data_IF_412430602743
#
_entry.id   IF_412430602743
#
_cell.length_a   1.000
_cell.length_b   1.000
_cell.length_c   1.000
_cell.angle_alpha   90.00
_cell.angle_beta   90.00
_cell.angle_gamma   90.00
#
_symmetry.space_group_name_H-M   'P 1'
#
loop_
_entity.id
_entity.type
_entity.pdbx_description
1 polymer ?
#
# COMPACT_ATOMS: atom_id res chain seq x y z
N UNK A 1 58.43 21.14 20.64
CA UNK A 1 57.41 20.84 21.61
C UNK A 1 56.01 20.63 20.62
N UNK A 2 56.55 19.09 19.91
CA UNK A 2 55.74 18.54 19.09
C UNK A 2 54.54 18.06 19.87
N UNK A 3 52.71 18.17 19.78
CA UNK A 3 51.95 17.87 20.09
C UNK A 3 51.28 17.12 18.87
N UNK A 4 51.43 15.56 18.98
CA UNK A 4 50.57 14.79 17.76
C UNK A 4 49.10 14.46 18.14
N UNK A 5 48.62 15.25 17.75
CA UNK A 5 46.81 14.60 17.61
C UNK A 5 46.55 13.77 16.23
N UNK A 6 46.59 12.19 16.88
CA UNK A 6 45.60 10.91 16.39
C UNK A 6 44.58 11.59 16.48
N UNK A 7 43.81 11.62 15.05
CA UNK A 7 42.11 11.75 15.11
C UNK A 7 42.12 10.19 15.12
N UNK A 8 41.59 9.64 15.79
CA UNK A 8 40.85 7.98 15.68
C UNK A 8 39.06 8.51 15.49
N UNK A 9 39.25 8.23 14.38
CA UNK A 9 37.83 8.50 13.86
C UNK A 9 37.29 6.80 14.15
N UNK A 10 36.59 6.63 15.20
CA UNK A 10 35.39 5.73 15.77
C UNK A 10 34.58 5.57 14.59
N UNK A 11 34.69 4.45 13.61
CA UNK A 11 33.94 3.98 12.98
C UNK A 11 33.22 2.95 14.02
N UNK A 12 31.90 3.29 14.57
CA UNK A 12 30.89 2.96 14.77
C UNK A 12 30.27 1.86 13.86
N UNK A 13 31.06 0.86 14.13
CA UNK A 13 30.22 -0.26 12.82
C UNK A 13 29.19 -0.51 14.02
N UNK A 14 27.60 0.01 13.84
CA UNK A 14 26.28 -0.29 14.23
C UNK A 14 26.09 -2.40 13.76
N UNK A 15 26.66 -2.59 14.14
CA UNK A 15 26.22 -4.32 14.55
C UNK A 15 25.33 -4.20 15.09
N UNK A 16 24.44 -4.05 14.74
CA UNK A 16 22.64 -3.91 15.18
C UNK A 16 22.46 -5.03 14.20
N UNK A 17 22.03 -6.29 14.67
CA UNK A 17 20.87 -7.54 14.38
C UNK A 17 20.34 -7.16 15.12
N UNK A 18 19.26 -5.88 15.18
CA UNK A 18 17.78 -6.05 15.94
C UNK A 18 17.18 -5.97 15.05
N UNK A 19 16.01 -7.15 15.33
CA UNK A 19 15.06 -7.43 14.01
C UNK A 19 14.49 -6.15 13.88
N UNK A 20 14.58 -5.87 12.89
CA UNK A 20 13.69 -4.60 11.99
C UNK A 20 12.27 -4.65 12.05
N UNK A 21 11.48 -3.31 12.95
CA UNK A 21 10.73 -3.35 13.23
C UNK A 21 10.07 -2.88 11.73
N UNK A 22 9.04 -4.06 11.46
CA UNK A 22 8.02 -4.25 9.71
C UNK A 22 6.58 -3.84 10.14
N UNK A 23 5.60 -2.63 9.61
CA UNK A 23 3.82 -2.97 10.10
C UNK A 23 3.71 -2.94 8.29
N UNK A 24 2.58 -3.33 8.71
CA UNK A 24 1.51 -3.82 7.72
C UNK A 24 0.24 -3.02 7.38
N UNK A 25 0.53 -2.14 6.50
CA UNK A 25 -1.12 -0.96 6.82
C UNK A 25 -1.60 -2.05 6.17
N UNK A 26 -3.18 -1.99 6.45
CA UNK A 26 -4.38 -1.80 5.32
C UNK A 26 -5.93 -0.99 5.55
N UNK A 27 -7.10 -1.48 4.84
CA UNK A 27 -8.48 -0.89 5.54
C UNK A 27 -9.44 -1.74 5.37
N UNK A 28 -10.46 -1.42 5.85
CA UNK A 28 -11.54 -2.32 6.10
C UNK A 28 -12.65 -0.74 6.24
N UNK A 29 -12.89 -0.22 4.84
CA UNK A 29 -13.94 0.67 4.99
C UNK A 29 -14.96 0.03 4.35
N UNK A 30 -16.34 0.69 5.21
CA UNK A 30 -17.75 0.12 4.73
C UNK A 30 -18.94 0.81 5.03
N UNK A 31 -18.43 2.57 5.22
CA UNK A 31 -19.54 3.32 5.19
C UNK A 31 -19.88 3.99 3.80
N UNK A 32 -18.77 4.25 2.70
CA UNK A 32 -19.34 4.05 1.26
C UNK A 32 -19.13 3.11 0.20
N UNK A 33 -19.97 3.52 -0.38
CA UNK A 33 -19.93 2.34 -1.73
C UNK A 33 -18.49 2.42 -2.16
N UNK A 34 -18.13 1.15 -2.61
CA UNK A 34 -16.42 0.73 -3.08
C UNK A 34 -16.00 1.46 -4.49
N UNK A 35 -15.62 2.51 -5.03
CA UNK A 35 -15.33 2.82 -6.23
C UNK A 35 -15.16 2.29 -7.28
N UNK A 36 -14.43 1.01 -6.94
CA UNK A 36 -13.99 0.35 -8.64
C UNK A 36 -15.07 -0.17 -9.07
N UNK A 37 -16.59 -0.86 -8.44
CA UNK A 37 -17.85 -0.86 -9.59
C UNK A 37 -18.55 -0.67 -8.14
N UNK A 38 -19.62 0.50 -8.04
CA UNK A 38 -20.76 0.22 -7.18
C UNK A 38 -21.99 -0.25 -7.41
N UNK A 39 -21.91 -1.14 -9.33
CA UNK A 39 -23.39 -1.32 -9.44
C UNK A 39 -22.40 -3.31 -9.90
N UNK A 40 -21.60 -3.48 -10.09
CA UNK A 40 -21.23 -4.59 -11.11
C UNK A 40 -22.07 -6.21 -9.79
N UNK A 41 -22.79 -7.14 -10.10
CA UNK A 41 -22.81 -8.12 -9.57
C UNK A 41 -21.81 -8.92 -9.50
N UNK A 42 -21.09 -8.80 -10.15
CA UNK A 42 -19.88 -9.87 -10.07
C UNK A 42 -19.03 -9.69 -9.32
N UNK A 43 -18.64 -8.44 -8.70
CA UNK A 43 -18.06 -8.39 -7.12
C UNK A 43 -17.73 -8.89 -7.01
N UNK A 44 -16.80 -10.18 -6.47
CA UNK A 44 -16.89 -11.82 -5.39
C UNK A 44 -16.01 -10.57 -4.08
N UNK A 45 -16.78 -10.81 -2.98
CA UNK A 45 -16.72 -10.75 -1.92
C UNK A 45 -17.50 -9.07 -1.44
N UNK A 46 -17.82 -8.46 -2.45
CA UNK A 46 -18.47 -7.05 -1.55
C UNK A 46 -20.05 -7.04 -1.95
N UNK A 47 -20.69 -6.72 -1.50
CA UNK A 47 -22.09 -6.34 -1.13
C UNK A 47 -22.33 -6.23 -3.02
N UNK A 48 -23.86 -6.26 -3.07
CA UNK A 48 -24.64 -6.31 -4.63
C UNK A 48 -24.70 -4.91 -4.80
N UNK A 49 -24.75 -3.92 -3.38
CA UNK A 49 -25.04 -2.36 -3.64
C UNK A 49 -23.51 -2.07 -3.68
N UNK A 50 -22.58 -2.53 -4.22
CA UNK A 50 -21.48 -2.00 -3.78
C UNK A 50 -20.53 -1.41 -2.67
N UNK A 51 -21.14 -1.76 -1.49
CA UNK A 51 -20.87 -1.40 -0.38
C UNK A 51 -19.91 -3.23 0.10
N UNK A 52 -19.13 -3.12 1.29
CA UNK A 52 -18.27 -4.13 1.72
C UNK A 52 -19.03 -4.09 2.89
N UNK A 53 -19.60 -5.64 3.10
CA UNK A 53 -20.34 -5.77 4.24
C UNK A 53 -19.61 -5.45 5.77
N UNK A 54 -20.32 -4.96 6.74
CA UNK A 54 -19.95 -4.23 7.81
C UNK A 54 -19.54 -5.83 8.90
N UNK A 55 -18.92 -5.99 9.77
CA UNK A 55 -18.18 -7.20 10.56
C UNK A 55 -18.50 -8.07 10.06
N UNK A 56 -18.12 -8.78 8.35
CA UNK A 56 -17.29 -9.59 7.65
C UNK A 56 -16.02 -10.09 7.63
N UNK A 57 -15.66 -11.00 8.51
CA UNK A 57 -14.64 -11.70 8.70
C UNK A 57 -13.72 -11.62 7.63
N UNK A 58 -15.07 -12.77 6.53
CA UNK A 58 -14.35 -13.85 5.65
C UNK A 58 -13.66 -13.20 4.92
N UNK A 59 -13.91 -11.40 4.96
CA UNK A 59 -13.51 -10.05 3.84
C UNK A 59 -12.15 -9.89 3.92
N UNK A 60 -11.59 -10.14 5.18
CA UNK A 60 -10.26 -10.06 6.04
C UNK A 60 -9.20 -11.37 5.89
N UNK A 61 -10.51 -12.32 6.26
CA UNK A 61 -9.77 -13.58 6.65
C UNK A 61 -8.14 -13.94 6.28
N UNK A 62 -8.55 -13.94 4.72
CA UNK A 62 -6.81 -14.59 4.19
C UNK A 62 -5.45 -13.26 4.56
N UNK A 63 -5.93 -12.33 4.59
CA UNK A 63 -5.03 -11.44 4.79
C UNK A 63 -4.44 -11.52 6.65
N UNK A 64 -5.72 -11.25 7.27
CA UNK A 64 -5.48 -11.55 8.77
C UNK A 64 -4.78 -13.18 8.98
N UNK A 65 -5.46 -13.69 8.58
CA UNK A 65 -4.79 -15.36 8.97
C UNK A 65 -3.25 -15.54 8.13
N UNK A 66 -2.46 -14.46 7.42
CA UNK A 66 -1.69 -14.65 6.78
C UNK A 66 -0.45 -13.74 7.92
N UNK A 67 -0.74 -12.55 8.11
CA UNK A 67 -0.15 -11.72 9.38
C UNK A 67 0.22 -12.42 10.57
N UNK A 68 -1.39 -13.57 11.15
CA UNK A 68 -0.81 -14.08 11.99
C UNK A 68 0.49 -14.95 11.99
N UNK A 69 -0.08 -15.59 10.89
CA UNK A 69 1.22 -17.22 10.84
C UNK A 69 2.52 -16.38 10.68
N UNK A 70 2.60 -15.26 9.82
CA UNK A 70 4.06 -14.76 9.73
C UNK A 70 4.52 -13.90 10.91
N UNK A 71 3.55 -13.65 12.12
CA UNK A 71 3.64 -12.99 13.27
C UNK A 71 4.39 -11.50 12.94
N UNK A 72 3.58 -10.99 11.94
CA UNK A 72 3.76 -9.63 11.65
C UNK A 72 3.05 -8.62 12.32
N UNK A 73 3.17 -7.41 12.55
CA UNK A 73 2.61 -6.47 12.86
C UNK A 73 1.63 -5.82 11.97
N UNK A 74 0.46 -5.32 12.18
CA UNK A 74 -0.52 -4.67 11.03
C UNK A 74 -1.42 -3.73 12.14
N UNK A 75 -1.54 -2.74 11.29
CA UNK A 75 -2.92 -1.58 11.29
C UNK A 75 -3.62 -2.02 10.31
N UNK A 76 -5.19 -2.37 10.64
CA UNK A 76 -6.34 -2.04 9.64
C UNK A 76 -7.47 -1.32 10.36
N UNK A 77 -7.21 0.10 9.44
CA UNK A 77 -7.87 1.53 9.78
C UNK A 77 -9.39 0.74 8.69
N UNK A 78 -10.26 1.48 10.48
CA UNK A 78 -11.84 1.06 9.67
C UNK A 78 -13.04 2.29 10.15
N UNK A 79 -13.87 1.78 9.36
CA UNK A 79 -14.89 3.30 9.67
C UNK A 79 -16.06 2.65 10.13
N UNK A 80 -17.03 1.49 9.97
CA UNK A 80 -18.38 1.14 10.41
C UNK A 80 -18.02 -0.04 10.92
N UNK A 81 -17.16 -0.80 11.95
CA UNK A 81 -17.35 -2.32 12.31
C UNK A 81 -17.25 -1.54 13.69
N UNK A 82 -18.31 -2.81 14.24
CA UNK A 82 -19.18 -2.56 16.06
C UNK A 82 -17.79 -3.07 16.30
N UNK A 83 -17.59 -2.42 17.97
CA UNK A 83 -16.70 -2.50 19.27
C UNK A 83 -16.78 -4.37 19.14
N UNK A 84 -17.57 -4.76 19.26
CA UNK A 84 -17.45 -6.43 19.30
C UNK A 84 -16.49 -7.28 18.63
N UNK A 85 -16.94 -6.64 16.74
CA UNK A 85 -16.33 -6.86 16.21
C UNK A 85 -14.44 -7.04 16.31
N UNK A 86 -14.43 -5.56 16.47
CA UNK A 86 -12.68 -5.28 16.37
C UNK A 86 -12.11 -5.59 18.08
N UNK A 87 -13.05 -5.78 19.17
CA UNK A 87 -12.46 -6.87 20.45
C UNK A 87 -12.15 -8.40 20.33
N UNK A 88 -13.07 -8.37 19.28
CA UNK A 88 -13.08 -10.35 18.71
C UNK A 88 -11.62 -10.47 17.73
N UNK A 89 -11.17 -9.48 17.29
CA UNK A 89 -10.19 -9.77 16.41
C UNK A 89 -9.19 -9.06 16.36
N UNK A 90 -9.01 -7.77 17.32
CA UNK A 90 -7.95 -7.12 17.45
C UNK A 90 -6.78 -8.03 18.67
N UNK A 91 -5.56 -8.12 18.21
CA UNK A 91 -4.58 -8.84 18.97
C UNK A 91 -3.27 -7.83 19.05
N UNK A 92 -2.40 -8.78 20.18
CA UNK A 92 -1.12 -7.76 20.39
C UNK A 92 -0.26 -7.75 19.02
N UNK A 93 -0.75 -8.14 17.75
CA UNK A 93 -0.25 -7.88 16.39
C UNK A 93 -1.02 -7.24 15.41
N UNK A 94 -2.23 -7.32 15.46
CA UNK A 94 -2.86 -6.60 15.06
C UNK A 94 -3.74 -5.69 15.12
N UNK A 95 -3.92 -4.37 14.97
CA UNK A 95 -4.19 -2.90 16.29
C UNK A 95 -5.96 -2.81 14.86
N UNK A 96 -6.47 -2.58 14.70
CA UNK A 96 -7.72 -1.79 14.69
C UNK A 96 -8.06 -0.42 14.59
N UNK A 97 -7.80 0.93 13.82
CA UNK A 97 -8.12 2.05 14.53
C UNK A 97 -9.23 2.78 13.44
N UNK A 98 -10.09 2.89 13.90
CA UNK A 98 -11.34 3.52 13.92
C UNK A 98 -11.30 5.04 13.41
N UNK A 99 -11.88 5.24 12.21
CA UNK A 99 -11.72 6.87 11.55
C UNK A 99 -12.56 7.34 11.24
N UNK A 100 -12.86 8.70 11.38
CA UNK A 100 -13.81 9.46 10.77
C UNK A 100 -14.36 9.47 9.91
N UNK A 101 -15.71 9.76 9.50
CA UNK A 101 -16.10 9.64 7.93
C UNK A 101 -15.76 10.77 6.53
N UNK A 102 -15.17 10.50 5.69
CA UNK A 102 -14.37 11.12 5.23
C UNK A 102 -15.07 11.50 3.86
N UNK A 103 -14.16 12.40 3.08
CA UNK A 103 -14.93 13.12 1.47
C UNK A 103 -14.56 12.33 0.47
N UNK A 104 -13.04 11.75 0.49
CA UNK A 104 -12.48 10.75 -0.39
C UNK A 104 -13.10 9.71 -0.94
N UNK A 105 -12.52 8.51 -1.66
CA UNK A 105 -13.17 7.73 -2.09
C UNK A 105 -11.94 6.52 -1.02
N UNK A 106 -12.74 5.67 -0.85
CA UNK A 106 -12.15 4.44 0.28
C UNK A 106 -10.79 4.18 -0.65
N UNK A 107 -10.46 4.18 -1.68
CA UNK A 107 -8.84 3.74 -1.90
C UNK A 107 -8.03 4.80 -1.76
N UNK A 108 -8.74 6.34 -1.95
CA UNK A 108 -7.86 7.19 -1.64
C UNK A 108 -7.84 7.69 -0.35
N UNK A 109 -9.06 7.52 0.46
CA UNK A 109 -8.37 7.96 2.31
C UNK A 109 -7.60 6.87 2.34
N UNK A 110 -7.47 5.97 2.48
CA UNK A 110 -6.83 5.39 3.39
C UNK A 110 -5.18 5.47 3.62
N UNK A 111 -5.09 6.22 2.49
CA UNK A 111 -3.45 6.76 2.57
C UNK A 111 -3.38 8.68 2.94
N UNK A 112 -4.24 8.91 3.43
CA UNK A 112 -4.08 9.93 4.25
C UNK A 112 -4.35 9.54 5.80
N UNK A 113 -4.81 8.57 6.20
CA UNK A 113 -4.67 7.35 7.55
C UNK A 113 -3.73 6.55 7.72
N UNK A 114 -3.00 6.23 6.67
CA UNK A 114 -1.47 5.90 6.90
C UNK A 114 -0.56 6.88 6.68
N UNK A 115 -0.63 8.03 6.42
CA UNK A 115 0.14 9.28 6.59
C UNK A 115 0.21 9.73 7.45
N UNK A 116 -0.92 9.88 8.33
CA UNK A 116 -1.40 10.43 9.94
C UNK A 116 -0.98 9.59 10.91
N UNK A 117 -0.78 7.93 10.76
CA UNK A 117 -0.11 7.39 11.36
C UNK A 117 1.15 7.39 11.88
N UNK A 118 1.55 7.16 10.41
CA UNK A 118 3.41 7.35 10.26
C UNK A 118 3.70 8.52 10.64
N UNK A 119 3.02 9.67 10.31
CA UNK A 119 3.81 10.77 11.28
C UNK A 119 4.06 10.54 13.04
N UNK A 120 3.30 9.56 13.50
CA UNK A 120 3.45 9.56 15.17
C UNK A 120 3.72 8.05 15.65
N UNK A 121 4.26 7.31 14.38
CA UNK A 121 4.47 5.74 14.79
C UNK A 121 5.94 5.86 13.92
N UNK A 122 6.67 5.48 14.14
CA UNK A 122 8.25 4.90 14.02
C UNK A 122 8.70 3.60 13.47
N UNK A 123 8.94 3.00 12.60
CA UNK A 123 9.27 1.88 11.71
C UNK A 123 10.33 1.62 11.04
N UNK A 124 10.96 0.39 10.94
CA UNK A 124 12.09 0.64 10.25
C UNK A 124 11.62 0.28 8.62
N UNK A 125 10.67 -0.50 8.73
CA UNK A 125 10.03 -0.61 6.77
C UNK A 125 8.17 -0.68 7.20
N UNK A 126 8.16 -0.21 6.30
CA UNK A 126 6.63 -0.33 5.95
C UNK A 126 5.83 -0.82 4.51
N UNK A 127 4.89 -1.70 4.47
CA UNK A 127 3.89 -1.92 3.54
C UNK A 127 2.32 -1.88 3.49
N UNK A 128 2.09 -1.08 2.46
CA UNK A 128 0.21 -1.72 2.56
C UNK A 128 0.19 -2.60 1.71
N UNK A 129 -0.93 -2.41 2.09
CA UNK A 129 -1.71 -3.77 1.68
C UNK A 129 -3.03 -3.99 1.25
N UNK A 130 -3.91 -3.97 -0.13
CA UNK A 130 -5.56 -4.72 0.49
C UNK A 130 -5.89 -5.53 1.03
N UNK A 131 -6.82 -5.44 1.98
CA UNK A 131 -6.94 -6.61 3.27
C UNK A 131 -8.32 -7.57 2.73
N UNK A 132 -8.36 -7.39 1.34
CA UNK A 132 -9.87 -8.29 0.62
C UNK A 132 -8.95 -9.43 -0.18
N UNK A 133 -8.03 -9.42 -0.89
CA UNK A 133 -6.89 -10.24 -1.70
C UNK A 133 -5.68 -10.47 -1.85
N UNK A 134 -4.84 -9.78 -0.69
CA UNK A 134 -3.55 -9.99 -0.31
C UNK A 134 -3.41 -10.56 0.50
N UNK A 135 -2.58 -11.76 0.39
CA UNK A 135 -1.66 -12.77 1.29
C UNK A 135 -0.80 -12.32 1.15
N UNK A 136 0.02 -12.63 2.53
CA UNK A 136 1.74 -12.20 3.14
C UNK A 136 2.28 -13.48 3.53
N UNK A 137 3.06 -14.24 2.24
CA UNK A 137 3.61 -15.13 2.14
C UNK A 137 4.81 -15.56 3.06
N UNK A 138 5.70 -14.30 3.58
CA UNK A 138 7.12 -14.32 3.93
C UNK A 138 6.93 -13.27 4.48
N UNK A 139 7.89 -12.80 5.50
CA UNK A 139 7.94 -11.68 6.22
C UNK A 139 9.15 -10.43 4.94
N UNK A 140 7.81 -9.21 4.72
CA UNK A 140 8.68 -8.57 3.76
C UNK A 140 9.94 -7.86 4.48
N UNK A 141 10.38 -7.88 5.05
CA UNK A 141 11.46 -7.63 5.91
C UNK A 141 12.75 -8.11 5.24
N UNK A 142 12.99 -8.79 4.55
CA UNK A 142 14.18 -9.82 3.59
C UNK A 142 14.13 -8.69 2.50
N UNK A 143 13.38 -8.69 2.06
CA UNK A 143 13.38 -7.22 0.29
C UNK A 143 13.95 -6.46 0.78
N UNK A 144 13.44 -5.69 2.03
CA UNK A 144 14.44 -4.58 1.93
C UNK A 144 15.97 -4.94 2.45
N UNK A 145 16.10 -6.16 3.36
CA UNK A 145 17.46 -6.15 3.85
C UNK A 145 18.43 -7.13 2.49
N UNK A 146 17.90 -7.47 1.72
CA UNK A 146 18.24 -7.99 0.64
C UNK A 146 18.42 -7.11 -0.75
N UNK A 147 18.17 -5.69 -0.55
CA UNK A 147 17.83 -4.85 -1.52
C UNK A 147 18.09 -3.17 -0.83
N UNK A 148 19.38 -3.41 -0.11
CA UNK A 148 19.23 -1.58 -0.27
C UNK A 148 19.19 -0.65 -0.86
N UNK A 149 19.53 -0.81 -1.94
CA UNK A 149 19.42 0.34 -3.18
C UNK A 149 18.10 0.30 -3.80
N UNK A 150 17.16 -0.23 -3.32
CA UNK A 150 15.70 -0.07 -3.49
C UNK A 150 15.20 0.74 -2.64
N UNK A 151 14.15 1.45 -3.42
CA UNK A 151 13.13 2.42 -2.26
C UNK A 151 12.09 2.07 -2.13
N UNK A 152 11.45 1.51 -3.39
CA UNK A 152 10.04 0.97 -3.40
C UNK A 152 9.90 -0.01 -3.64
N UNK A 153 8.88 -1.09 -3.45
CA UNK A 153 8.19 -2.45 -3.80
C UNK A 153 6.86 -2.53 -4.17
N UNK A 154 6.47 -3.33 -5.33
CA UNK A 154 5.08 -2.80 -5.87
C UNK A 154 4.66 -4.32 -6.27
N UNK A 155 3.33 -4.38 -6.10
CA UNK A 155 2.78 -5.94 -7.23
C UNK A 155 3.10 -5.20 -8.33
N UNK A 156 2.74 -5.90 -9.67
CA UNK A 156 2.28 -5.73 -11.03
C UNK A 156 1.29 -6.25 -11.51
N UNK A 157 0.56 -5.38 -12.34
CA UNK A 157 -0.67 -5.69 -12.40
C UNK A 157 -0.50 -6.71 -13.90
N UNK A 158 -1.32 -7.59 -14.62
CA UNK A 158 -1.52 -8.68 -15.62
C UNK A 158 -1.49 -7.63 -17.16
N UNK A 159 -1.62 -6.35 -17.00
CA UNK A 159 -2.30 -5.72 -17.98
C UNK A 159 -1.32 -4.55 -18.57
N UNK A 160 -0.89 -3.52 -19.65
CA UNK A 160 -0.15 -2.57 -19.84
C UNK A 160 -0.48 -1.09 -19.20
N UNK A 161 -0.04 0.06 -18.90
CA UNK A 161 -0.89 0.64 -18.53
C UNK A 161 -1.71 1.37 -19.40
N UNK A 162 -1.63 1.45 -21.20
CA UNK A 162 -2.65 1.48 -21.83
C UNK A 162 -4.04 1.45 -21.93
N UNK A 163 -4.12 0.10 -21.66
CA UNK A 163 -5.08 -1.06 -21.32
C UNK A 163 -5.65 -0.54 -19.96
N UNK A 164 -4.97 -0.01 -19.25
CA UNK A 164 -6.11 0.71 -18.14
C UNK A 164 -7.32 0.85 -18.40
N UNK A 165 -8.64 0.41 -17.53
CA UNK A 165 -9.80 1.25 -18.24
C UNK A 165 -10.39 2.84 -17.54
N UNK A 166 -9.46 2.96 -16.86
CA UNK A 166 -9.53 4.52 -16.10
C UNK A 166 -8.90 5.52 -16.72
N UNK A 167 -7.87 5.14 -18.12
CA UNK A 167 -6.99 6.26 -18.42
C UNK A 167 -8.07 6.77 -19.54
N UNK A 168 -8.98 7.04 -19.77
CA UNK A 168 -10.14 7.23 -20.44
C UNK A 168 -10.76 8.59 -19.29
N UNK A 169 -10.24 9.00 -18.18
CA UNK A 169 -11.34 9.62 -16.98
C UNK A 169 -10.85 10.84 -16.34
N UNK A 170 -9.47 10.75 -17.53
CA UNK A 170 -8.68 12.24 -17.07
C UNK A 170 -9.04 13.33 -17.19
N UNK A 171 -10.84 13.31 -17.83
CA UNK A 171 -11.54 14.64 -17.82
C UNK A 171 -12.13 14.96 -16.43
N UNK A 172 -12.37 14.08 -15.37
CA UNK A 172 -12.58 14.11 -14.32
C UNK A 172 -12.25 15.00 -13.43
N UNK A 173 -10.43 15.29 -13.60
CA UNK A 173 -9.70 15.61 -12.93
C UNK A 173 -9.11 17.23 -13.59
N UNK A 174 -8.44 17.71 -12.39
CA UNK A 174 -7.90 18.53 -12.95
C UNK A 174 -6.61 18.63 -13.03
N UNK A 175 -6.33 17.77 -13.95
CA UNK A 175 -5.09 17.24 -13.89
C UNK A 175 -4.50 17.03 -15.31
N UNK A 176 -5.09 17.21 -16.02
CA UNK A 176 -4.91 17.07 -17.92
C UNK A 176 -3.24 16.78 -18.14
N UNK A 177 -2.04 17.96 -17.71
CA UNK A 177 -0.95 17.64 -17.91
C UNK A 177 0.02 16.46 -17.52
N UNK A 178 -0.30 16.64 -16.28
CA UNK A 178 0.03 15.03 -15.49
C UNK A 178 -0.22 13.65 -16.12
N UNK A 179 -1.43 13.50 -16.70
CA UNK A 179 -1.83 12.58 -17.12
C UNK A 179 -2.09 12.38 -18.47
N UNK A 180 -1.39 13.11 -19.17
CA UNK A 180 -0.90 13.09 -20.37
C UNK A 180 0.35 12.54 -20.72
N UNK A 181 1.55 12.99 -19.62
CA UNK A 181 2.36 12.33 -19.54
C UNK A 181 2.46 10.55 -19.37
N UNK A 182 1.63 10.34 -18.51
CA UNK A 182 0.77 8.68 -18.39
C UNK A 182 0.49 8.16 -19.56
N UNK A 183 -0.49 8.99 -20.30
CA UNK A 183 -0.93 8.39 -21.70
C UNK A 183 0.12 7.69 -22.90
N UNK A 184 1.11 8.50 -22.94
CA UNK A 184 2.55 8.72 -23.65
C UNK A 184 3.15 7.53 -23.56
N UNK A 185 2.87 6.83 -22.01
CA UNK A 185 3.95 6.01 -21.82
C UNK A 185 3.02 4.72 -22.08
N UNK A 186 2.64 4.47 -22.98
CA UNK A 186 1.75 3.02 -23.17
C UNK A 186 2.13 1.39 -22.99
N UNK A 187 3.76 1.70 -23.12
CA UNK A 187 4.43 0.01 -23.03
C UNK A 187 4.68 -0.14 -21.38
N UNK A 188 4.25 1.31 -20.47
CA UNK A 188 4.63 0.80 -19.16
C UNK A 188 3.78 -0.75 -18.72
N UNK A 189 4.10 -1.34 -17.73
CA UNK A 189 3.25 -2.39 -17.00
C UNK A 189 2.39 -1.37 -16.40
N UNK A 190 1.68 -2.07 -15.94
CA UNK A 190 1.03 -1.17 -14.78
C UNK A 190 1.32 -1.54 -13.65
N UNK A 191 1.46 -0.78 -12.90
CA UNK A 191 2.34 -1.13 -10.86
C UNK A 191 0.96 -1.21 -10.40
N UNK A 192 0.36 -2.39 -9.40
CA UNK A 192 -0.59 -2.14 -8.98
C UNK A 192 -0.61 -1.57 -7.61
N UNK A 193 -1.44 -0.89 -7.18
CA UNK A 193 -1.86 -0.67 -5.77
C UNK A 193 -2.32 -1.73 -4.43
N UNK A 194 -2.31 -2.76 -4.61
CA UNK A 194 -2.67 -3.62 -3.05
C UNK A 194 -1.48 -4.18 -2.84
N UNK A 195 -0.49 -3.97 -3.01
CA UNK A 195 0.97 -3.63 -2.77
C UNK A 195 1.79 -3.07 -2.65
N UNK A 196 2.22 -1.88 -1.67
CA UNK A 196 3.43 -0.94 -2.11
C UNK A 196 3.95 -1.28 -0.38
N UNK A 197 5.65 -1.12 -0.37
CA UNK A 197 5.88 -0.84 0.43
C UNK A 197 7.80 -0.84 0.20
N UNK A 198 8.22 -0.11 1.17
CA UNK A 198 9.52 0.16 1.23
C UNK A 198 10.31 0.73 2.87
N UNK A 199 11.30 1.22 2.77
CA UNK A 199 11.77 1.97 4.07
C UNK A 199 10.87 3.09 4.70
N UNK A 200 10.88 3.00 6.11
CA UNK A 200 9.76 4.12 6.71
C UNK A 200 10.14 5.45 5.77
N UNK A 201 11.18 5.89 6.29
CA UNK A 201 11.13 7.45 5.40
C UNK A 201 10.79 7.22 3.72
N UNK A 202 11.23 6.43 3.15
CA UNK A 202 10.49 6.49 1.52
C UNK A 202 8.87 6.46 1.48
N UNK A 203 8.44 5.50 2.27
CA UNK A 203 7.07 5.33 2.50
C UNK A 203 6.34 6.65 3.18
N UNK A 204 6.76 7.12 4.21
CA UNK A 204 6.40 8.19 4.34
C UNK A 204 6.48 9.76 4.03
N UNK A 205 7.28 9.51 2.62
CA UNK A 205 7.35 10.81 1.73
C UNK A 205 6.55 10.38 1.04
N UNK A 206 6.27 8.98 0.25
CA UNK A 206 5.30 8.90 -0.50
C UNK A 206 3.74 8.94 -0.45
N UNK A 207 3.41 8.54 1.12
CA UNK A 207 1.94 8.75 1.83
C UNK A 207 1.72 10.46 2.11
N UNK A 208 3.23 11.31 2.00
CA UNK A 208 2.71 12.62 2.27
C UNK A 208 2.13 13.49 0.31
N UNK A 209 3.08 12.87 -0.39
CA UNK A 209 3.56 13.21 -2.09
C UNK A 209 1.81 13.02 -2.34
N UNK A 210 1.27 11.54 -2.19
CA UNK A 210 -0.05 11.07 -2.29
C UNK A 210 -0.83 12.11 -2.01
N UNK A 211 -0.72 12.62 -0.76
CA UNK A 211 -1.70 13.15 -0.36
C UNK A 211 -2.18 14.75 -0.85
N UNK A 212 -0.72 15.16 -1.24
CA UNK A 212 -0.52 16.12 -1.76
C UNK A 212 -1.21 16.73 -3.40
N UNK A 213 -0.67 14.99 -4.00
CA UNK A 213 -1.18 15.21 -5.11
C UNK A 213 -2.83 15.21 -5.72
N UNK A 214 -3.28 13.60 -4.47
CA UNK A 214 -4.32 13.34 -4.29
C UNK A 214 -5.37 15.22 -4.10
N UNK A 215 -4.74 16.16 -3.30
CA UNK A 215 -5.94 16.96 -3.06
C UNK A 215 -5.28 18.15 -4.17
N UNK A 216 -4.74 18.51 -4.71
CA UNK A 216 -4.66 19.13 -6.26
C UNK A 216 -5.88 18.44 -7.21
N UNK A 217 -5.63 17.21 -7.54
CA UNK A 217 -6.43 16.74 -8.46
C UNK A 217 -8.19 16.94 -8.11
N UNK A 218 -8.18 17.55 -6.96
CA UNK A 218 -9.68 17.78 -6.52
C UNK A 218 -10.55 16.51 -7.06
N UNK A 219 -11.98 16.37 -6.79
CA UNK A 219 -13.25 15.34 -7.31
C UNK A 219 -12.51 14.72 -6.20
N UNK A 220 -12.97 14.70 -5.00
CA UNK A 220 -12.90 13.91 -3.57
C UNK A 220 -13.39 12.88 -3.46
N UNK A 221 -14.40 12.15 -4.38
CA UNK A 221 -15.45 10.85 -4.45
C UNK A 221 -14.71 10.31 -5.51
N UNK A 222 -14.08 10.47 -6.88
CA UNK A 222 -13.32 10.12 -7.34
C UNK A 222 -12.40 8.86 -7.12
N UNK A 223 -12.11 7.88 -7.49
CA UNK A 223 -11.09 6.83 -7.13
C UNK A 223 -10.20 7.70 -8.38
N UNK A 224 -8.67 7.67 -7.45
CA UNK A 224 -7.65 8.25 -8.27
C UNK A 224 -6.34 7.47 -7.62
N UNK A 225 -6.18 6.59 -6.84
CA UNK A 225 -5.15 5.64 -6.39
C UNK A 225 -3.70 5.27 -7.40
N UNK A 226 -4.47 4.55 -8.53
CA UNK A 226 -3.55 3.66 -9.35
C UNK A 226 -2.92 4.96 -10.34
N UNK A 227 -3.21 6.01 -10.63
CA UNK A 227 -3.47 7.00 -11.09
C UNK A 227 -2.01 7.95 -10.37
N UNK A 228 -2.49 8.10 -9.42
CA UNK A 228 -1.49 8.62 -8.69
C UNK A 228 -0.21 7.98 -8.69
N UNK A 229 -0.48 6.40 -7.72
CA UNK A 229 1.02 5.34 -7.93
C UNK A 229 2.10 5.71 -8.99
N UNK A 230 0.78 5.69 -10.23
CA UNK A 230 1.69 5.56 -11.64
C UNK A 230 2.96 7.28 -11.84
N UNK A 231 2.45 8.27 -11.68
CA UNK A 231 2.75 9.19 -11.25
C UNK A 231 3.85 9.68 -10.24
N UNK A 232 3.50 9.44 -9.15
CA UNK A 232 4.34 9.38 -8.06
C UNK A 232 6.10 8.44 -8.45
N UNK A 233 6.22 7.40 -8.73
CA UNK A 233 7.23 6.35 -8.94
C UNK A 233 7.59 7.03 -10.31
N UNK A 234 6.84 7.26 -11.27
CA UNK A 234 7.57 7.21 -12.75
C UNK A 234 8.36 8.47 -12.88
N UNK A 235 6.94 9.30 -12.10
CA UNK A 235 7.56 11.29 -12.51
C UNK A 235 8.37 11.66 -11.40
N UNK A 236 7.91 11.69 -10.39
CA UNK A 236 7.84 12.70 -9.16
C UNK A 236 9.06 11.73 -8.72
N UNK A 237 9.55 10.64 -8.12
CA UNK A 237 10.12 9.75 -7.78
C UNK A 237 10.98 9.35 -8.35
N UNK A 238 11.28 9.81 -9.79
CA UNK A 238 12.07 9.09 -11.16
C UNK A 238 13.68 8.95 -11.16
N UNK A 239 14.55 9.44 -9.95
CA UNK A 239 15.86 9.29 -9.01
C UNK A 239 15.62 7.90 -8.49
N UNK A 240 14.64 7.64 -7.81
CA UNK A 240 14.20 6.47 -6.75
C UNK A 240 14.22 4.95 -7.46
N UNK A 241 14.62 3.80 -7.19
CA UNK A 241 14.98 2.81 -7.62
C UNK A 241 13.73 1.86 -7.18
N UNK A 242 12.71 1.31 -8.12
CA UNK A 242 11.76 0.06 -7.40
C UNK A 242 11.33 -1.02 -8.25
N UNK A 243 11.21 -1.80 -7.40
CA UNK A 243 10.82 -3.19 -8.43
C UNK A 243 9.67 -3.78 -8.28
N UNK A 244 8.68 -4.12 -9.27
CA UNK A 244 7.54 -4.76 -9.02
C UNK A 244 7.37 -5.79 -10.01
N UNK A 245 6.59 -6.91 -9.38
CA UNK A 245 6.53 -8.28 -9.39
C UNK A 245 7.08 -8.95 -8.87
N UNK A 246 7.61 -9.88 -9.67
CA UNK A 246 8.58 -11.36 -8.53
C UNK A 246 9.88 -10.21 -8.32
N UNK A 247 10.25 -10.85 -7.08
CA UNK A 247 10.15 -11.60 -5.96
C UNK A 247 8.85 -11.25 -5.32
N UNK A 248 8.66 -9.61 -4.62
CA UNK A 248 7.69 -9.11 -4.37
C UNK A 248 6.35 -9.27 -4.02
N UNK A 249 5.91 -9.96 -5.69
CA UNK A 249 4.72 -9.98 -5.68
C UNK A 249 3.81 -11.11 -6.40
N UNK A 250 2.93 -11.97 -6.54
CA UNK A 250 2.64 -12.55 -7.97
C UNK A 250 1.75 -11.59 -8.70
N UNK A 251 1.28 -11.85 -9.52
CA UNK A 251 1.05 -10.84 -10.71
C UNK A 251 -0.82 -10.91 -10.12
N UNK A 252 -1.34 -9.79 -10.53
CA UNK A 252 -2.69 -9.43 -10.52
C UNK A 252 -3.94 -10.08 -11.14
N UNK A 253 -4.39 -10.85 -10.34
CA UNK A 253 -5.81 -11.57 -11.54
C UNK A 253 -5.03 -12.87 -12.02
N UNK A 254 -3.61 -13.33 -12.15
CA UNK A 254 -3.34 -14.80 -12.58
C UNK A 254 -3.70 -16.02 -11.52
N UNK A 255 -4.97 -14.97 -10.10
CA UNK A 255 -5.03 -16.44 -9.54
C UNK A 255 -3.81 -17.47 -8.93
N UNK A 256 -2.10 -16.92 -8.71
CA UNK A 256 -1.46 -17.62 -8.46
C UNK A 256 -1.58 -18.01 -6.95
N UNK A 257 -2.33 -18.76 -6.60
CA UNK A 257 -2.39 -18.90 -5.21
C UNK A 257 -1.39 -19.90 -4.06
N UNK A 258 -0.39 -20.87 -4.96
CA UNK A 258 -0.03 -21.47 -3.94
C UNK A 258 1.83 -21.38 -4.45
N UNK A 259 2.02 -19.90 -4.93
CA UNK A 259 3.28 -19.28 -5.03
C UNK A 259 3.96 -18.95 -3.67
N UNK A 260 5.12 -19.74 -3.91
CA UNK A 260 5.96 -19.65 -2.16
C UNK A 260 7.30 -18.82 -2.30
N UNK A 261 7.41 -18.28 -3.45
CA UNK A 261 9.03 -18.00 -3.89
C UNK A 261 8.52 -16.46 -3.80
N UNK A 262 7.32 -15.72 -4.11
CA UNK A 262 7.18 -14.42 -3.86
C UNK A 262 6.39 -13.98 -1.87
N UNK A 263 6.39 -12.77 -1.84
CA UNK A 263 6.43 -12.09 -0.97
C UNK A 263 5.13 -11.75 -0.73
N UNK A 264 4.27 -11.34 -1.31
CA UNK A 264 2.78 -11.26 -1.58
C UNK A 264 2.13 -11.97 -2.28
N UNK A 265 0.88 -12.83 -2.36
CA UNK A 265 -0.08 -13.43 -3.38
C UNK A 265 -1.30 -11.90 -3.53
N UNK A 266 -0.97 -11.69 -4.80
CA UNK A 266 -2.67 -11.03 -5.16
C UNK A 266 -3.24 -11.45 -5.77
N UNK A 267 -4.53 -11.76 -5.14
CA UNK A 267 -5.58 -12.28 -6.29
C UNK A 267 -6.34 -11.69 -7.21
#
# INVERSE_FOLDING_TARGET
>A
MLVDKLGLEFIICRNHSSLMNTIILSSYFTEKIHPNDPNDPNVIGRSANGYVKKNNFSYIKNWYDSIVKNNLNAVLFCDGLSEEFIKTHETDKIKFIKVEPFEYSNNDYRFFCFRNYLENNEYDCVFHTDASDVVVVKDPTELIQDNDSINYFACKDSIKLAEFPYMQAHDRFNWKNKVMFLINQNNWDLINMGVVGGRYEDMLLFYKKFCETRIIMGNPEFNSDMWVLQYLLRSVFNEKKFIMGDPVCSEFKKYEKQRKDVYFIHK
#
